data_IF_548255753848
#
_entry.id   IF_548255753848
#
_cell.length_a   1.000
_cell.length_b   1.000
_cell.length_c   1.000
_cell.angle_alpha   90.00
_cell.angle_beta   90.00
_cell.angle_gamma   90.00
#
_symmetry.space_group_name_H-M   'P 1'
#
loop_
_entity.id
_entity.type
_entity.pdbx_description
1 polymer ?
#
# COMPACT_ATOMS: atom_id res chain seq x y z
N UNK A 1 -23.85 -5.65 15.32
CA UNK A 1 -22.62 -6.12 14.57
C UNK A 1 -22.81 -7.09 12.83
N UNK A 2 -22.62 -6.49 12.19
CA UNK A 2 -22.69 -7.35 10.60
C UNK A 2 -21.10 -7.38 10.42
N UNK A 3 -21.71 -9.23 9.91
CA UNK A 3 -20.69 -10.34 9.48
C UNK A 3 -20.72 -10.52 7.77
N UNK A 4 -19.49 -10.04 7.24
CA UNK A 4 -19.84 -10.29 6.04
C UNK A 4 -18.50 -11.26 5.38
N UNK A 5 -19.28 -12.45 4.84
CA UNK A 5 -18.28 -13.51 4.20
C UNK A 5 -17.69 -13.53 2.74
N UNK A 6 -16.63 -13.33 2.71
CA UNK A 6 -16.06 -13.22 1.27
C UNK A 6 -14.96 -14.52 1.17
N UNK A 7 -14.27 -14.35 -0.43
CA UNK A 7 -13.10 -14.99 -0.89
C UNK A 7 -13.91 -16.81 -1.84
N UNK A 8 -13.49 -17.89 -1.43
CA UNK A 8 -13.61 -18.75 -2.35
C UNK A 8 -15.25 -19.40 -1.83
N UNK A 9 -16.13 -19.74 -2.75
CA UNK A 9 -17.11 -20.15 -2.36
C UNK A 9 -18.33 -18.60 -2.16
N UNK A 10 -17.91 -17.87 -2.61
CA UNK A 10 -19.03 -16.55 -1.84
C UNK A 10 -18.64 -15.54 -2.99
N UNK A 11 -17.83 -15.57 -4.17
CA UNK A 11 -17.63 -14.76 -5.43
C UNK A 11 -18.63 -15.36 -6.37
N UNK A 12 -19.08 -14.39 -7.14
CA UNK A 12 -19.45 -14.79 -8.56
C UNK A 12 -18.67 -15.14 -9.49
N UNK A 13 -18.80 -16.07 -10.23
CA UNK A 13 -17.84 -16.79 -11.64
C UNK A 13 -17.94 -15.36 -12.85
N UNK A 14 -18.82 -14.73 -12.69
CA UNK A 14 -18.45 -13.56 -13.36
C UNK A 14 -17.72 -11.70 -12.71
N UNK A 15 -16.75 -11.38 -13.14
CA UNK A 15 -16.39 -10.21 -12.87
C UNK A 15 -17.90 -8.93 -13.63
N UNK A 16 -16.93 -7.59 -13.30
CA UNK A 16 -17.79 -6.50 -13.43
C UNK A 16 -17.68 -6.53 -15.35
N UNK A 17 -18.57 -5.72 -15.67
CA UNK A 17 -18.46 -5.38 -17.60
C UNK A 17 -17.09 -5.57 -17.81
N UNK A 18 -16.51 -5.90 -18.84
CA UNK A 18 -15.51 -5.55 -19.46
C UNK A 18 -14.10 -6.70 -19.02
N UNK A 19 -14.40 -7.68 -18.03
CA UNK A 19 -13.23 -8.80 -17.39
C UNK A 19 -13.51 -10.58 -18.44
N UNK A 20 -12.63 -10.64 -18.18
CA UNK A 20 -12.39 -12.35 -18.49
C UNK A 20 -11.35 -13.22 -17.50
N UNK A 21 -11.71 -14.10 -17.18
CA UNK A 21 -11.25 -15.13 -16.00
C UNK A 21 -10.81 -14.13 -14.92
N UNK A 22 -12.11 -13.03 -14.48
CA UNK A 22 -12.20 -12.18 -13.06
C UNK A 22 -13.48 -13.04 -12.30
N UNK A 23 -13.55 -13.15 -11.08
CA UNK A 23 -14.88 -13.50 -9.97
C UNK A 23 -14.36 -12.71 -9.45
N UNK A 24 -15.71 -11.76 -8.93
CA UNK A 24 -16.13 -10.97 -7.91
C UNK A 24 -16.84 -10.83 -6.99
N UNK A 25 -16.82 -10.74 -6.49
CA UNK A 25 -17.81 -10.34 -4.71
C UNK A 25 -17.81 -8.58 -4.02
N UNK A 26 -18.87 -7.66 -4.18
CA UNK A 26 -19.62 -6.78 -3.83
C UNK A 26 -19.07 -6.85 -1.96
N UNK A 27 -18.65 -6.90 -1.13
CA UNK A 27 -18.93 -6.78 0.40
C UNK A 27 -19.34 -5.61 0.71
N UNK A 28 -19.18 -4.55 0.41
CA UNK A 28 -19.56 -3.13 0.80
C UNK A 28 -20.24 -2.24 -0.13
N UNK A 29 -20.94 -1.78 -0.71
CA UNK A 29 -21.42 -0.42 -1.12
C UNK A 29 -22.45 0.11 -0.57
N UNK A 30 -22.42 1.58 -0.85
CA UNK A 30 -23.57 2.46 -0.11
C UNK A 30 -22.64 3.73 -0.84
N UNK A 31 -23.94 5.09 -0.74
CA UNK A 31 -23.44 6.69 -1.48
C UNK A 31 -22.68 7.28 -0.89
N UNK A 32 -21.39 6.56 -0.20
CA UNK A 32 -20.21 7.44 0.01
C UNK A 32 -18.88 6.21 -0.66
N UNK A 33 -19.41 4.95 -0.95
CA UNK A 33 -18.13 4.08 -1.53
C UNK A 33 -18.44 2.35 -1.85
N UNK A 34 -17.98 1.87 -2.18
CA UNK A 34 -17.50 0.66 -2.75
C UNK A 34 -16.94 -0.30 -2.29
N UNK A 35 -16.34 -1.30 -1.09
CA UNK A 35 -15.72 -2.43 -1.63
C UNK A 35 -15.90 -4.03 -2.32
N UNK A 36 -15.23 -3.91 -2.92
CA UNK A 36 -15.05 -5.16 -3.69
C UNK A 36 -14.01 -6.01 -3.87
N UNK A 37 -13.82 -7.65 -3.48
CA UNK A 37 -12.84 -8.03 -4.28
C UNK A 37 -12.82 -8.64 -5.06
N UNK A 38 -11.62 -8.73 -5.88
CA UNK A 38 -11.20 -9.52 -7.15
C UNK A 38 -10.68 -10.73 -6.95
N UNK A 39 -11.16 -11.72 -7.92
CA UNK A 39 -10.07 -12.69 -8.07
C UNK A 39 -9.69 -12.86 -9.52
N UNK A 40 -8.32 -13.07 -10.19
CA UNK A 40 -7.89 -13.03 -11.43
C UNK A 40 -7.37 -14.05 -11.32
N UNK A 41 -7.91 -15.22 -12.27
CA UNK A 41 -7.41 -16.21 -12.79
C UNK A 41 -6.15 -16.28 -13.42
N UNK A 42 -5.82 -17.25 -13.63
CA UNK A 42 -4.60 -16.80 -15.01
C UNK A 42 -4.76 -16.54 -16.27
N UNK A 43 -4.22 -15.19 -17.20
CA UNK A 43 -4.67 -14.85 -17.80
C UNK A 43 -6.03 -14.20 -17.84
N UNK A 44 -6.62 -14.19 -16.80
CA UNK A 44 -7.54 -12.72 -16.52
C UNK A 44 -7.03 -11.88 -16.98
N UNK A 45 -8.27 -11.17 -17.70
CA UNK A 45 -8.40 -8.93 -17.95
C UNK A 45 -9.12 -8.55 -17.48
N UNK A 46 -8.96 -7.65 -17.18
CA UNK A 46 -9.68 -6.11 -16.94
C UNK A 46 -9.43 -5.35 -17.96
N UNK A 47 -10.20 -4.92 -18.91
CA UNK A 47 -10.32 -3.87 -20.02
C UNK A 47 -10.26 -2.76 -19.63
N UNK A 48 -9.21 -2.07 -20.33
CA UNK A 48 -9.10 -0.87 -20.33
C UNK A 48 -10.73 0.09 -20.21
N UNK A 49 -10.72 0.63 -19.21
CA UNK A 49 -11.90 2.12 -18.83
C UNK A 49 -11.54 2.70 -17.88
N UNK A 50 -12.44 3.64 -17.40
CA UNK A 50 -12.56 4.81 -16.68
C UNK A 50 -13.67 4.76 -15.10
N UNK A 51 -13.65 4.89 -14.25
CA UNK A 51 -14.53 5.13 -13.74
C UNK A 51 -15.02 6.67 -12.73
N UNK A 52 -15.82 6.99 -12.52
CA UNK A 52 -15.94 8.82 -12.38
C UNK A 52 -15.50 9.21 -10.85
N UNK A 53 -15.25 7.55 -10.23
CA UNK A 53 -14.70 7.64 -8.76
C UNK A 53 -13.32 7.36 -8.85
N UNK A 54 -12.89 7.46 -7.51
CA UNK A 54 -11.02 7.60 -7.17
C UNK A 54 -11.42 5.67 -6.56
N UNK A 55 -10.31 5.11 -6.70
CA UNK A 55 -10.36 3.81 -6.39
C UNK A 55 -8.75 3.46 -5.71
N UNK A 56 -9.01 2.35 -4.62
CA UNK A 56 -7.43 1.99 -4.70
C UNK A 56 -7.88 0.28 -5.24
N UNK A 57 -6.97 -0.30 -5.93
CA UNK A 57 -6.46 -1.54 -6.16
C UNK A 57 -5.71 -2.17 -5.46
N UNK A 58 -5.77 -2.71 -4.52
CA UNK A 58 -5.15 -3.20 -3.16
C UNK A 58 -4.60 -4.74 -3.19
N UNK A 59 -3.75 -5.35 -3.61
CA UNK A 59 -3.35 -6.58 -4.03
C UNK A 59 -3.08 -7.22 -2.78
N UNK A 60 -3.97 -8.68 -2.21
CA UNK A 60 -3.21 -9.29 -1.28
C UNK A 60 -2.28 -10.54 -1.03
N UNK A 61 -2.93 -11.11 -2.85
CA UNK A 61 -2.61 -12.30 -2.80
C UNK A 61 -1.41 -12.23 -4.74
N UNK A 62 -0.79 -12.84 -4.48
CA UNK A 62 -0.26 -13.41 -6.02
C UNK A 62 0.25 -12.13 -6.58
N UNK A 63 -0.11 -12.01 -8.24
CA UNK A 63 0.64 -10.34 -8.57
C UNK A 63 -0.22 -10.47 -10.02
N UNK A 64 0.39 -9.17 -10.93
CA UNK A 64 -0.13 -9.13 -11.96
C UNK A 64 0.25 -7.82 -12.55
N UNK A 65 -0.60 -7.28 -13.46
CA UNK A 65 -0.12 -5.45 -14.44
C UNK A 65 -0.86 -5.07 -14.14
N UNK A 66 -1.35 -3.55 -13.77
CA UNK A 66 -1.80 -2.80 -14.30
C UNK A 66 -1.79 -1.55 -15.05
N UNK A 67 -2.42 -1.39 -15.64
CA UNK A 67 -2.19 0.09 -16.29
C UNK A 67 -2.62 1.59 -15.52
N UNK A 68 -2.56 2.70 -15.60
CA UNK A 68 -3.34 4.31 -15.42
C UNK A 68 -2.83 4.96 -15.86
N UNK A 69 -3.77 5.24 -17.44
CA UNK A 69 -3.41 5.87 -17.73
C UNK A 69 -2.57 5.46 -19.31
N UNK A 70 -1.02 6.10 -19.32
CA UNK A 70 -0.21 5.30 -20.35
C UNK A 70 0.73 4.79 -20.00
N UNK A 71 1.05 4.83 -18.02
CA UNK A 71 1.84 4.19 -17.37
C UNK A 71 1.40 2.83 -17.03
N UNK A 72 2.19 1.99 -17.29
CA UNK A 72 2.64 0.43 -17.23
C UNK A 72 2.99 -0.26 -16.48
N UNK A 73 2.59 -1.50 -14.76
CA UNK A 73 3.86 -1.87 -14.35
C UNK A 73 3.41 -2.78 -13.37
N UNK A 74 4.12 -4.39 -12.86
CA UNK A 74 3.61 -5.21 -11.97
C UNK A 74 3.26 -4.45 -11.41
N UNK A 75 2.79 -5.57 -10.65
CA UNK A 75 2.05 -5.10 -8.73
C UNK A 75 2.09 -6.34 -8.18
N UNK A 76 2.20 -6.87 -6.68
CA UNK A 76 2.29 -8.00 -6.11
C UNK A 76 1.60 -7.74 -4.96
N UNK A 77 1.30 -8.64 -3.95
CA UNK A 77 0.71 -8.98 -2.73
C UNK A 77 1.80 -7.94 -2.03
N UNK A 78 0.81 -7.19 -0.86
CA UNK A 78 0.91 -5.91 -0.40
C UNK A 78 1.35 -4.18 -1.26
N UNK A 79 0.95 -4.51 -2.53
CA UNK A 79 1.56 -3.51 -2.75
C UNK A 79 -0.59 -2.35 -3.13
N UNK A 80 -0.49 -1.66 -3.41
CA UNK A 80 -1.41 -0.28 -3.75
C UNK A 80 -1.49 0.13 -4.61
N UNK A 81 -2.47 0.42 -5.65
CA UNK A 81 -2.32 1.62 -7.31
C UNK A 81 -3.52 2.25 -6.88
N UNK A 82 -3.37 3.37 -7.33
CA UNK A 82 -4.35 4.04 -6.84
C UNK A 82 -5.07 4.38 -8.56
N UNK A 83 -6.43 4.43 -8.85
CA UNK A 83 -7.13 4.58 -10.22
C UNK A 83 -8.02 6.08 -10.01
N UNK A 84 -7.62 6.77 -10.37
CA UNK A 84 -7.69 8.20 -10.15
C UNK A 84 -8.76 8.44 -11.04
N UNK A 85 -10.53 9.17 -10.68
CA UNK A 85 -11.56 9.57 -10.82
C UNK A 85 -11.28 10.07 -12.21
N UNK A 86 -11.64 9.57 -13.33
CA UNK A 86 -11.74 9.84 -14.63
C UNK A 86 -10.56 9.43 -15.68
N UNK A 87 -9.82 9.01 -14.80
CA UNK A 87 -8.00 8.05 -15.72
C UNK A 87 -8.64 6.50 -16.41
N UNK A 88 -8.14 6.33 -17.17
CA UNK A 88 -8.36 5.23 -17.71
C UNK A 88 -7.47 4.16 -17.11
N UNK A 89 -7.89 2.71 -16.96
CA UNK A 89 -7.05 2.26 -16.16
C UNK A 89 -7.83 0.28 -16.56
N UNK A 90 -6.46 -0.33 -15.91
CA UNK A 90 -6.68 -1.59 -16.57
C UNK A 90 -5.87 -2.84 -15.72
N UNK A 91 -5.74 -3.55 -15.48
CA UNK A 91 -5.82 -4.71 -14.81
C UNK A 91 -5.30 -6.08 -15.22
N UNK A 92 -4.24 -7.03 -15.25
CA UNK A 92 -3.91 -8.38 -16.29
C UNK A 92 -3.30 -9.08 -16.04
N UNK A 93 -3.48 -10.49 -15.85
CA UNK A 93 -2.58 -11.90 -14.97
C UNK A 93 -1.91 -12.56 -16.44
N UNK A 94 -0.79 -12.47 -16.47
CA UNK A 94 -0.39 -13.38 -17.22
C UNK A 94 -0.39 -15.41 -16.49
N UNK A 95 0.56 -15.77 -15.90
CA UNK A 95 0.84 -16.62 -15.64
C UNK A 95 0.85 -17.27 -14.19
N UNK A 96 0.47 -16.21 -13.33
CA UNK A 96 0.36 -15.97 -12.19
C UNK A 96 -1.20 -15.72 -12.12
N UNK A 97 -1.70 -16.08 -10.67
CA UNK A 97 -3.37 -15.70 -10.39
C UNK A 97 -2.99 -14.28 -9.40
N UNK A 98 -3.90 -13.54 -8.86
CA UNK A 98 -4.25 -12.09 -8.37
C UNK A 98 -5.18 -11.99 -7.70
N UNK A 99 -5.47 -11.93 -6.37
CA UNK A 99 -6.36 -11.47 -5.74
C UNK A 99 -6.05 -10.11 -5.66
N UNK A 100 -7.41 -9.15 -5.01
CA UNK A 100 -7.57 -7.69 -4.85
C UNK A 100 -8.63 -7.32 -4.25
N UNK A 101 -8.49 -6.18 -3.19
CA UNK A 101 -9.22 -5.61 -3.23
C UNK A 101 -10.00 -4.23 -4.06
N UNK A 102 -11.04 -3.55 -4.23
CA UNK A 102 -11.41 -2.37 -4.67
C UNK A 102 -11.98 -1.99 -3.64
N UNK A 103 -11.37 -0.45 -3.34
CA UNK A 103 -11.83 0.69 -2.84
C UNK A 103 -12.00 1.75 -3.30
N UNK A 104 -13.30 2.01 -3.57
CA UNK A 104 -13.96 2.72 -4.30
C UNK A 104 -14.53 3.97 -3.55
N UNK A 105 -14.26 5.60 -3.46
CA UNK A 105 -14.38 6.29 -2.75
C UNK A 105 -15.15 7.12 -4.02
N UNK A 106 -16.65 7.32 -3.46
CA UNK A 106 -17.80 8.31 -4.28
C UNK A 106 -17.72 9.77 -3.59
N UNK A 107 -17.33 10.47 -4.54
CA UNK A 107 -17.11 12.44 -4.80
C UNK A 107 -16.06 12.75 -3.70
N UNK A 108 -14.93 11.68 -3.73
CA UNK A 108 -13.45 12.12 -3.10
C UNK A 108 -13.23 13.24 -3.79
N UNK A 109 -12.34 14.21 -3.31
CA UNK A 109 -11.69 14.88 -4.45
C UNK A 109 -9.90 13.93 -3.50
N UNK A 110 -9.57 13.73 -5.42
CA UNK A 110 -8.47 13.20 -5.20
C UNK A 110 -7.39 13.15 -4.62
N UNK A 111 -7.08 15.25 -4.55
CA UNK A 111 -6.17 15.94 -3.83
C UNK A 111 -6.59 15.51 -2.50
N UNK A 112 -7.79 15.74 -1.65
CA UNK A 112 -7.63 15.42 -0.67
C UNK A 112 -7.07 13.83 0.19
N UNK A 113 -7.60 13.00 -0.63
CA UNK A 113 -7.49 11.59 -0.62
C UNK A 113 -6.10 11.49 -0.57
N UNK A 114 -5.42 11.96 -1.92
CA UNK A 114 -3.85 11.93 -1.53
C UNK A 114 -2.90 12.35 -0.04
N UNK A 115 -3.64 13.69 0.06
CA UNK A 115 -2.98 14.60 1.26
C UNK A 115 -3.16 13.53 2.12
N UNK A 116 -4.39 13.05 2.38
CA UNK A 116 -4.42 12.41 3.80
C UNK A 116 -3.49 11.38 4.17
N UNK A 117 -3.47 10.44 2.77
CA UNK A 117 -2.72 9.14 3.22
C UNK A 117 -0.97 9.17 2.54
N UNK A 118 -0.61 10.39 1.68
CA UNK A 118 0.53 10.42 1.33
C UNK A 118 1.45 11.73 1.96
N UNK A 119 0.59 12.82 2.24
CA UNK A 119 1.34 14.20 2.66
C UNK A 119 0.80 14.67 3.94
N UNK A 120 -0.73 14.19 4.64
CA UNK A 120 -0.35 14.47 5.92
C UNK A 120 -0.11 13.52 6.43
N UNK A 121 0.38 12.18 6.49
CA UNK A 121 2.04 11.67 7.62
C UNK A 121 3.01 12.38 7.71
N UNK A 122 3.73 12.68 6.30
CA UNK A 122 4.74 13.84 6.38
C UNK A 122 4.56 14.53 6.68
N UNK A 123 3.72 15.86 6.61
CA UNK A 123 3.59 17.10 7.28
C UNK A 123 3.18 16.82 8.80
N UNK A 124 2.24 16.03 9.50
CA UNK A 124 2.47 15.55 10.71
C UNK A 124 4.13 15.23 11.82
N UNK A 125 4.91 14.36 11.00
CA UNK A 125 5.57 14.01 11.37
C UNK A 125 7.06 15.40 11.45
N UNK A 126 6.81 16.02 10.08
CA UNK A 126 7.55 17.68 10.38
C UNK A 126 7.03 18.87 10.74
N UNK A 127 5.96 19.22 11.46
CA UNK A 127 4.93 19.93 12.30
C UNK A 127 5.18 19.71 13.26
N UNK A 128 5.06 17.87 14.27
CA UNK A 128 5.21 18.40 15.32
C UNK A 128 7.26 18.36 15.82
N UNK A 129 8.38 18.42 15.06
CA UNK A 129 9.60 18.74 15.50
C UNK A 129 9.65 20.25 15.74
N UNK A 130 8.36 21.27 15.10
CA UNK A 130 8.36 22.62 14.61
C UNK A 130 7.77 23.14 16.18
N UNK A 131 7.21 22.53 17.37
CA UNK A 131 6.02 22.70 18.09
C UNK A 131 6.92 23.06 19.48
N UNK A 132 8.05 22.72 19.40
CA UNK A 132 9.11 22.76 20.73
C UNK A 132 9.72 23.85 20.94
N UNK A 133 9.82 24.68 20.37
CA UNK A 133 11.06 25.72 20.51
C UNK A 133 10.56 26.97 20.03
N UNK A 134 10.01 27.42 21.56
CA UNK A 134 9.64 29.12 22.15
C UNK A 134 8.82 28.63 23.13
N UNK A 135 10.56 28.78 24.73
CA UNK A 135 9.95 29.40 25.62
C UNK A 135 11.25 30.21 25.78
N UNK A 136 11.13 31.38 26.48
CA UNK A 136 12.28 32.53 26.23
C UNK A 136 13.01 32.32 28.13
N UNK A 137 13.81 31.55 28.21
CA UNK A 137 14.53 31.25 29.86
C UNK A 137 16.05 31.43 29.83
N UNK A 138 15.96 33.00 30.79
CA UNK A 138 16.92 33.60 31.13
C UNK A 138 18.30 32.75 31.63
N UNK A 139 19.04 34.00 31.40
CA UNK A 139 20.56 33.74 31.71
C UNK A 139 21.02 32.77 33.21
N UNK A 140 21.82 32.22 32.69
CA UNK A 140 23.22 32.09 33.64
C UNK A 140 24.84 31.60 32.57
N UNK A 141 25.71 31.75 32.92
CA UNK A 141 27.38 32.03 32.60
C UNK A 141 28.26 30.53 32.84
N UNK A 142 28.81 30.25 32.49
CA UNK A 142 29.86 29.18 32.41
C UNK A 142 30.78 28.66 33.52
N UNK A 143 30.48 27.52 33.87
CA UNK A 143 31.79 27.04 34.82
C UNK A 143 32.57 25.81 34.13
N UNK A 144 34.10 25.97 33.50
CA UNK A 144 34.49 25.28 32.80
C UNK A 144 35.01 24.15 34.21
N UNK A 145 35.46 23.31 33.85
CA UNK A 145 36.24 22.01 34.40
C UNK A 145 35.98 20.51 34.60
N UNK A 146 36.86 19.69 33.48
CA UNK A 146 38.14 18.70 33.27
C UNK A 146 38.20 17.82 32.45
N UNK A 147 38.88 17.88 32.44
CA UNK A 147 39.97 16.33 32.12
C UNK A 147 39.23 14.94 32.52
N UNK A 148 39.22 14.04 31.51
CA UNK A 148 39.10 12.51 31.85
C UNK A 148 39.43 11.26 30.63
N UNK A 149 40.60 11.54 30.08
CA UNK A 149 41.11 10.41 28.90
C UNK A 149 41.20 9.12 29.74
N UNK A 150 41.37 8.06 28.70
CA UNK A 150 41.58 6.72 28.44
C UNK A 150 40.60 5.90 27.67
N UNK A 151 41.19 5.61 26.48
CA UNK A 151 41.75 4.17 26.15
C UNK A 151 41.05 2.49 25.81
N UNK A 152 41.07 2.17 24.76
CA UNK A 152 41.46 0.90 24.21
C UNK A 152 40.20 -0.31 25.18
N UNK A 153 39.97 -0.85 24.30
CA UNK A 153 40.80 -2.04 23.44
C UNK A 153 39.98 -2.87 22.62
N UNK A 154 40.53 -3.32 21.66
CA UNK A 154 39.98 -4.35 20.49
C UNK A 154 39.95 -5.96 21.53
N UNK A 155 39.23 -6.40 20.00
CA UNK A 155 38.64 -8.03 20.71
C UNK A 155 38.19 -8.51 19.80
N UNK A 156 38.59 -8.84 18.32
CA UNK A 156 38.84 -9.96 17.31
C UNK A 156 38.30 -11.10 18.08
N UNK A 157 37.57 -11.98 17.51
CA UNK A 157 38.17 -13.60 17.40
C UNK A 157 36.33 -13.85 16.14
N UNK A 158 37.22 -14.45 15.76
CA UNK A 158 37.02 -15.50 14.11
C UNK A 158 36.45 -16.74 14.43
N UNK A 159 35.99 -17.47 13.28
CA UNK A 159 35.89 -18.95 12.98
C UNK A 159 34.65 -19.98 13.66
N UNK A 160 33.58 -20.15 12.79
CA UNK A 160 34.12 -21.95 12.51
C UNK A 160 32.93 -22.01 11.55
N UNK A 161 33.28 -22.61 10.46
CA UNK A 161 32.46 -23.49 9.58
C UNK A 161 32.33 -24.96 9.91
N UNK A 162 30.91 -25.30 9.93
CA UNK A 162 30.70 -26.65 9.57
C UNK A 162 29.66 -26.80 8.85
N UNK A 163 30.44 -27.97 8.08
CA UNK A 163 29.63 -28.75 6.82
C UNK A 163 28.63 -29.81 7.29
N UNK A 164 27.76 -29.83 6.32
CA UNK A 164 26.49 -31.29 6.53
C UNK A 164 25.89 -31.48 5.40
N UNK A 165 26.27 -32.07 4.68
CA UNK A 165 25.31 -32.53 3.41
C UNK A 165 25.32 -34.36 4.08
N UNK A 166 24.29 -34.92 3.47
CA UNK A 166 23.18 -35.21 2.42
C UNK A 166 22.53 -36.34 3.26
N UNK A 167 21.26 -36.24 2.56
CA UNK A 167 20.26 -37.55 2.14
C UNK A 167 18.94 -37.76 1.99
#
# INVERSE_FOLDING_TARGET
MEIRRFGVGHRRPDGPAGTTGVASQVIHADSRGLVAELAFARRATMDLHSSPNSAWLVIVEGGGWVQVGDERTRVAAGEAVLWPAGVEHAAWTELSEMRAFVVEFASVDDAAARGILAGRALELTAGGAAAGQDAPGDGATPVANGDGALATDAGANATAAAEGEPL
#
